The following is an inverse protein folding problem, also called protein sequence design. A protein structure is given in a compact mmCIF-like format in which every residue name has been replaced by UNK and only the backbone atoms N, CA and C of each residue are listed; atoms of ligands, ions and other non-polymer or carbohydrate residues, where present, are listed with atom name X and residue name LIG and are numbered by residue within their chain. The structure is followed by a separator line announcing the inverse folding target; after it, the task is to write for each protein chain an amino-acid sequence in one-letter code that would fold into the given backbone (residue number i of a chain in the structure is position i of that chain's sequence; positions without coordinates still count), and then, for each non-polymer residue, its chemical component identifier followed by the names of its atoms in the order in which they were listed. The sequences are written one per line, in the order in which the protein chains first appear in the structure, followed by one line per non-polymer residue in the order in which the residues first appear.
data_IF_472995183562
#
_entry.id   IF_472995183562
#
_cell.length_a   1.000
_cell.length_b   1.000
_cell.length_c   1.000
_cell.angle_alpha   90.00
_cell.angle_beta   90.00
_cell.angle_gamma   90.00
#
_symmetry.space_group_name_H-M   'P 1'
#
loop_
_entity.id
_entity.type
_entity.pdbx_description
1 polymer ?
#
# COMPACT_ATOMS: atom_id res chain seq x y z
N UNK A 1 13.04 2.40 -2.62
CA UNK A 1 13.97 3.89 -2.50
C UNK A 1 13.66 4.95 -4.36
N UNK A 2 14.58 4.40 -4.83
CA UNK A 2 14.50 5.28 -6.58
C UNK A 2 13.09 4.89 -7.58
N UNK A 3 12.30 3.56 -6.90
CA UNK A 3 10.95 4.15 -7.53
C UNK A 3 9.53 4.90 -7.17
N UNK A 4 9.82 5.16 -5.98
CA UNK A 4 9.11 6.26 -5.46
C UNK A 4 9.28 7.80 -5.47
N UNK A 5 10.45 7.87 -5.54
CA UNK A 5 11.15 8.97 -6.11
C UNK A 5 10.71 9.38 -7.98
N UNK A 6 10.82 8.49 -8.27
CA UNK A 6 10.91 8.37 -9.69
C UNK A 6 9.49 8.52 -9.89
N UNK A 7 8.48 7.95 -9.45
CA UNK A 7 6.89 7.84 -9.49
C UNK A 7 6.26 9.44 -9.19
N UNK A 8 7.01 9.99 -8.51
CA UNK A 8 6.55 11.17 -7.48
C UNK A 8 7.03 12.40 -8.70
N UNK A 9 8.27 12.19 -9.34
CA UNK A 9 8.58 13.20 -10.41
C UNK A 9 8.05 13.15 -11.77
N UNK A 10 7.18 11.69 -11.91
CA UNK A 10 6.67 11.41 -12.79
C UNK A 10 4.70 12.03 -12.53
N UNK A 11 4.78 12.16 -11.60
CA UNK A 11 3.53 12.44 -10.97
C UNK A 11 3.46 13.92 -10.64
N UNK A 12 4.40 14.69 -10.35
CA UNK A 12 4.65 16.22 -10.90
C UNK A 12 4.15 16.89 -12.42
N UNK A 13 5.47 16.33 -13.12
CA UNK A 13 5.46 16.50 -14.35
C UNK A 13 3.70 16.59 -15.10
N UNK A 14 3.36 14.73 -14.92
CA UNK A 14 1.64 15.13 -15.33
C UNK A 14 1.18 16.20 -14.54
N UNK A 15 1.10 16.60 -13.68
CA UNK A 15 0.01 17.71 -13.04
C UNK A 15 0.60 19.06 -13.31
N UNK A 16 1.72 19.26 -13.90
CA UNK A 16 2.12 20.38 -14.69
C UNK A 16 2.03 20.82 -15.92
N UNK A 17 1.40 19.52 -16.52
CA UNK A 17 1.04 18.88 -18.19
C UNK A 17 -0.43 19.65 -18.10
N UNK A 18 -1.42 19.19 -17.13
CA UNK A 18 -2.80 19.49 -16.60
C UNK A 18 -3.03 20.75 -16.20
N UNK A 19 -4.48 20.90 -16.50
CA UNK A 19 -5.35 22.33 -16.36
C UNK A 19 -4.90 22.88 -15.01
N UNK A 20 -5.64 23.49 -14.00
CA UNK A 20 -5.00 24.20 -12.51
C UNK A 20 -6.55 23.74 -12.55
N UNK A 21 -6.10 22.89 -11.49
CA UNK A 21 -7.24 22.27 -10.37
C UNK A 21 -7.11 21.83 -8.88
N UNK A 22 -7.74 22.98 -8.09
CA UNK A 22 -7.38 22.93 -6.32
C UNK A 22 -7.64 21.50 -6.21
N UNK A 23 -8.41 20.47 -6.35
CA UNK A 23 -8.59 19.00 -6.22
C UNK A 23 -7.06 18.13 -6.33
N UNK A 24 -6.57 18.57 -7.74
CA UNK A 24 -5.34 17.98 -8.05
C UNK A 24 -3.94 18.69 -7.41
N UNK A 25 -4.08 19.69 -7.17
CA UNK A 25 -3.13 20.64 -5.70
C UNK A 25 -2.94 20.10 -4.56
N UNK A 26 -4.09 19.76 -3.96
CA UNK A 26 -4.45 18.93 -2.73
C UNK A 26 -3.84 17.70 -2.59
N UNK A 27 -4.30 16.95 -3.10
CA UNK A 27 -3.69 15.76 -3.82
C UNK A 27 -2.02 15.33 -4.06
N UNK A 28 -1.51 16.31 -4.77
CA UNK A 28 0.03 16.60 -5.22
C UNK A 28 0.82 17.14 -3.99
N UNK A 29 -0.14 17.64 -2.99
CA UNK A 29 0.66 18.38 -1.59
C UNK A 29 0.68 17.24 -0.69
N UNK A 30 -0.32 16.55 -0.63
CA UNK A 30 -0.35 15.16 -0.08
C UNK A 30 0.47 14.08 -0.20
N UNK A 31 0.90 14.20 -1.63
CA UNK A 31 2.04 13.05 -2.06
C UNK A 31 3.32 13.23 -2.05
N UNK A 32 3.20 15.01 -1.79
CA UNK A 32 4.45 14.92 -1.85
C UNK A 32 5.29 14.96 -0.05
N UNK A 33 4.21 15.50 0.40
CA UNK A 33 4.13 15.24 2.20
C UNK A 33 4.55 13.76 2.20
N UNK A 34 4.22 12.95 2.23
CA UNK A 34 4.28 11.53 2.25
C UNK A 34 5.63 11.13 1.50
N UNK A 35 5.96 11.46 0.08
CA UNK A 35 7.46 11.17 0.02
C UNK A 35 8.12 11.77 0.93
N UNK A 36 8.56 13.24 1.29
CA UNK A 36 8.96 13.73 1.92
C UNK A 36 9.48 13.25 3.47
N UNK A 37 8.42 12.37 3.65
CA UNK A 37 8.02 11.96 5.08
C UNK A 37 8.80 10.07 5.22
N UNK A 38 8.62 10.18 4.17
CA UNK A 38 8.97 8.46 4.01
C UNK A 38 10.89 8.52 4.39
N UNK A 39 11.01 9.55 2.81
CA UNK A 39 12.87 10.14 2.99
C UNK A 39 13.65 10.09 4.06
N UNK A 40 12.99 11.15 4.97
CA UNK A 40 13.24 11.84 6.01
C UNK A 40 13.19 10.36 7.00
N UNK A 41 12.41 9.63 7.30
CA UNK A 41 12.88 8.50 8.19
C UNK A 41 13.66 7.33 7.94
N UNK A 42 13.90 7.49 6.34
CA UNK A 42 14.83 6.71 6.25
C UNK A 42 16.21 7.10 6.09
N UNK A 43 16.35 8.63 6.00
CA UNK A 43 17.39 8.75 6.22
C UNK A 43 18.29 9.37 7.81
N UNK A 44 17.22 9.33 8.87
CA UNK A 44 17.03 9.15 10.13
C UNK A 44 17.17 8.09 11.07
N UNK A 45 16.97 6.87 9.99
CA UNK A 45 16.81 6.03 11.14
C UNK A 45 18.24 4.65 10.93
N UNK A 46 18.70 5.16 12.37
CA UNK A 46 20.07 4.58 12.78
C UNK A 46 20.02 3.29 13.82
N UNK A 47 18.48 2.50 13.76
CA UNK A 47 17.91 1.34 14.29
C UNK A 47 17.17 1.11 13.54
N UNK A 48 16.62 -0.49 12.58
CA UNK A 48 15.45 -0.85 11.92
C UNK A 48 14.37 -0.79 12.79
N UNK A 49 13.56 0.42 12.47
CA UNK A 49 12.51 0.30 13.27
C UNK A 49 11.46 -0.62 12.62
N UNK A 50 10.81 -1.19 13.18
CA UNK A 50 9.73 -2.58 12.77
C UNK A 50 9.18 -1.64 11.76
N UNK A 51 9.04 -2.23 10.38
CA UNK A 51 8.03 -2.11 9.09
C UNK A 51 6.91 -1.29 9.62
N UNK A 52 6.35 -2.42 10.55
CA UNK A 52 4.78 -1.97 10.92
C UNK A 52 4.84 -0.23 11.50
N UNK A 53 5.85 0.13 12.49
CA UNK A 53 5.86 1.40 13.18
C UNK A 53 6.09 2.43 11.74
N UNK A 54 6.57 2.38 11.16
CA UNK A 54 7.28 3.06 10.04
C UNK A 54 6.21 3.24 8.97
N UNK A 55 5.20 1.98 8.65
CA UNK A 55 4.12 2.30 8.17
C UNK A 55 3.19 3.18 8.88
N UNK A 56 2.45 2.90 9.78
CA UNK A 56 1.47 3.81 10.73
C UNK A 56 2.27 5.35 10.82
N UNK A 57 3.30 5.55 11.23
CA UNK A 57 4.26 7.06 11.23
C UNK A 57 3.83 7.74 9.66
N UNK A 58 4.58 7.00 8.53
CA UNK A 58 3.87 7.46 7.22
C UNK A 58 2.57 8.26 6.97
N UNK A 59 2.05 6.79 7.48
CA UNK A 59 0.14 7.24 6.89
C UNK A 59 -0.53 8.31 8.46
N UNK A 60 0.15 8.69 9.34
CA UNK A 60 -0.33 9.57 10.37
C UNK A 60 0.21 11.24 9.98
N UNK A 61 0.89 11.00 9.16
CA UNK A 61 2.03 12.53 8.46
C UNK A 61 1.20 12.74 7.60
N UNK A 62 0.20 12.08 7.02
CA UNK A 62 -0.76 12.31 5.60
C UNK A 62 -1.55 11.90 5.55
N UNK A 63 -2.58 12.55 6.99
CA UNK A 63 -3.49 12.62 8.07
C UNK A 63 -4.67 11.44 7.44
N UNK A 64 -3.72 10.19 7.39
CA UNK A 64 -4.71 8.43 7.43
C UNK A 64 -4.39 7.96 8.28
N UNK A 65 -5.12 7.22 8.80
CA UNK A 65 -5.16 6.55 10.28
C UNK A 65 -5.14 4.94 9.45
N UNK A 66 -4.91 3.87 9.96
CA UNK A 66 -4.52 2.49 10.07
C UNK A 66 -5.07 2.05 10.93
N UNK A 67 -6.39 1.22 10.75
CA UNK A 67 -7.42 0.28 11.91
C UNK A 67 -6.89 -1.54 11.15
N UNK A 68 -6.75 -2.06 12.52
CA UNK A 68 -6.47 -3.25 11.94
C UNK A 68 -7.27 -4.02 12.67
N UNK A 69 -7.43 -5.37 12.31
CA UNK A 69 -8.40 -6.28 12.98
C UNK A 69 -7.41 -7.52 12.53
N UNK A 70 -7.57 -8.77 13.90
CA UNK A 70 -6.66 -9.79 13.33
C UNK A 70 -4.96 -9.80 13.99
N UNK A 71 -4.07 -11.00 13.63
CA UNK A 71 -3.12 -10.55 14.27
C UNK A 71 -2.13 -10.64 12.70
N UNK A 72 -1.21 -9.51 12.68
CA UNK A 72 0.00 -9.47 11.50
C UNK A 72 1.10 -10.89 11.33
N UNK A 73 1.04 -11.38 10.48
CA UNK A 73 1.98 -12.28 10.35
C UNK A 73 3.19 -12.34 10.98
N UNK A 74 3.85 -13.03 11.86
CA UNK A 74 5.08 -13.57 12.44
C UNK A 74 6.11 -13.94 11.59
N UNK A 75 6.06 -14.18 10.33
CA UNK A 75 6.51 -14.77 9.41
C UNK A 75 7.14 -13.29 8.57
N UNK A 76 8.64 -12.78 8.61
CA UNK A 76 9.18 -11.66 7.99
C UNK A 76 8.66 -11.47 6.32
N UNK A 77 8.06 -13.14 5.78
CA UNK A 77 7.78 -12.65 4.31
C UNK A 77 6.32 -12.30 4.00
N UNK A 78 5.57 -13.04 4.33
CA UNK A 78 4.42 -12.81 5.02
C UNK A 78 4.22 -11.36 5.35
N UNK A 79 4.72 -10.94 6.06
CA UNK A 79 4.53 -9.32 6.59
C UNK A 79 4.91 -8.49 5.73
N UNK A 80 6.43 -8.45 5.10
CA UNK A 80 6.48 -7.96 4.06
C UNK A 80 5.63 -7.71 2.95
N UNK A 81 4.93 -8.74 2.38
CA UNK A 81 4.05 -8.15 1.46
C UNK A 81 3.08 -7.95 1.80
N UNK A 82 2.31 -7.84 2.80
CA UNK A 82 1.59 -7.68 3.36
C UNK A 82 1.41 -5.82 3.57
N UNK A 83 2.56 -5.88 4.06
CA UNK A 83 2.87 -4.03 4.17
C UNK A 83 3.11 -3.34 3.22
N UNK A 84 3.77 -3.82 2.30
CA UNK A 84 3.92 -3.59 0.70
C UNK A 84 3.01 -3.04 -0.19
N UNK A 85 2.08 -3.98 -0.21
CA UNK A 85 0.24 -3.88 -0.48
C UNK A 85 -0.42 -2.55 0.48
N UNK A 86 -0.36 -2.56 1.52
CA UNK A 86 -0.67 -1.58 2.79
C UNK A 86 -0.28 -0.06 2.10
N UNK A 87 1.25 0.14 1.91
CA UNK A 87 1.81 0.91 1.10
C UNK A 87 1.42 1.70 -0.09
N UNK A 88 0.77 0.43 -1.08
CA UNK A 88 0.46 1.01 -2.44
C UNK A 88 -1.33 1.18 -1.83
N UNK A 89 -2.12 0.64 -0.96
CA UNK A 89 -3.26 1.27 -0.35
C UNK A 89 -3.18 2.29 -0.06
N UNK A 90 -2.22 2.74 0.59
CA UNK A 90 -1.94 3.96 1.23
C UNK A 90 -1.86 5.33 0.20
N UNK A 91 -1.05 4.81 -0.40
CA UNK A 91 -0.58 5.90 -1.69
C UNK A 91 -1.87 5.82 -2.46
N UNK A 92 -2.60 5.22 -2.70
CA UNK A 92 -3.80 5.14 -3.49
C UNK A 92 -4.78 5.67 -2.94
N UNK A 93 -5.28 5.90 -1.64
CA UNK A 93 -5.98 6.22 -1.14
C UNK A 93 -5.70 7.91 -0.88
N UNK A 94 -4.13 8.26 -0.22
CA UNK A 94 -4.17 9.36 -0.66
C UNK A 94 -4.16 10.88 -1.89
N UNK A 95 -3.69 9.06 -3.12
CA UNK A 95 -4.07 9.84 -4.68
C UNK A 95 -5.04 9.99 -5.14
N UNK A 96 -6.14 9.26 -4.82
CA UNK A 96 -7.24 8.84 -5.68
C UNK A 96 -8.80 9.01 -4.73
N UNK A 97 -8.62 8.80 -3.88
CA UNK A 97 -9.94 8.18 -2.93
C UNK A 97 -10.08 9.38 -2.20
N UNK A 98 -8.66 10.03 -1.65
CA UNK A 98 -9.66 10.99 -0.55
C UNK A 98 -9.53 10.74 0.54
N UNK A 99 -9.53 9.64 1.12
CA UNK A 99 -9.77 8.62 2.47
C UNK A 99 -8.94 9.00 3.27
N UNK A 100 -9.62 9.27 4.25
CA UNK A 100 -8.57 9.07 5.56
C UNK A 100 -8.30 8.28 6.63
N UNK A 101 -8.94 7.29 6.20
CA UNK A 101 -8.51 5.38 6.99
C UNK A 101 -8.95 4.50 6.24
N UNK A 102 -7.43 3.76 6.30
CA UNK A 102 -7.43 2.57 5.58
C UNK A 102 -8.27 0.98 6.98
N UNK A 103 -8.54 0.58 5.97
CA UNK A 103 -8.91 -0.88 7.04
C UNK A 103 -8.03 -2.18 6.78
N UNK A 104 -7.31 -3.11 7.60
CA UNK A 104 -6.66 -3.89 7.17
C UNK A 104 -7.34 -5.21 8.09
N UNK A 105 -7.76 -6.09 7.45
CA UNK A 105 -8.34 -7.45 8.19
C UNK A 105 -7.46 -8.43 8.17
N UNK A 106 -6.79 -9.00 8.86
CA UNK A 106 -6.37 -10.08 9.25
C UNK A 106 -6.66 -11.43 9.51
N UNK A 107 -6.79 -12.63 8.52
CA UNK A 107 -7.45 -13.69 9.16
C UNK A 107 -6.09 -15.16 8.46
N UNK A 108 -6.28 -16.13 9.71
CA UNK A 108 -5.52 -16.98 9.23
C UNK A 108 -6.17 -18.49 9.60
N UNK A 109 -6.70 -19.27 8.32
CA UNK A 109 -7.35 -20.33 8.38
C UNK A 109 -6.82 -21.31 7.84
N UNK A 110 -6.49 -22.67 8.79
CA UNK A 110 -5.33 -23.68 8.65
C UNK A 110 -4.01 -22.67 8.16
N UNK A 111 -3.51 -23.26 6.96
CA UNK A 111 -2.59 -23.25 6.10
C UNK A 111 -2.73 -21.78 5.44
N UNK A 112 -3.54 -20.91 5.47
CA UNK A 112 -3.92 -19.93 4.59
C UNK A 112 -3.94 -18.56 5.04
N UNK A 113 -3.19 -17.31 5.03
CA UNK A 113 -3.01 -16.07 5.99
C UNK A 113 -4.17 -15.54 4.52
N UNK A 114 -5.32 -14.96 4.73
CA UNK A 114 -5.84 -13.76 4.36
C UNK A 114 -6.04 -12.39 4.75
N UNK A 115 -5.37 -11.40 3.75
CA UNK A 115 -5.74 -10.04 4.07
C UNK A 115 -6.54 -9.66 3.35
N UNK A 116 -7.33 -8.46 3.65
CA UNK A 116 -8.51 -7.83 3.31
C UNK A 116 -8.49 -6.08 3.45
N UNK A 117 -7.54 -5.28 2.27
CA UNK A 117 -7.40 -3.88 2.53
C UNK A 117 -8.33 -2.86 1.91
N UNK A 118 -8.94 -1.89 2.64
CA UNK A 118 -10.13 -0.94 2.32
C UNK A 118 -9.86 0.09 2.64
N UNK A 119 -10.31 1.17 2.33
CA UNK A 119 -10.03 2.42 2.38
C UNK A 119 -12.13 3.15 2.78
N UNK A 120 -11.89 4.02 3.29
CA UNK A 120 -13.42 4.90 3.90
C UNK A 120 -13.76 6.08 2.10
N UNK A 121 -12.45 6.06 1.59
CA UNK A 121 -12.40 6.95 0.49
C UNK A 121 -13.74 6.85 -0.47
N UNK A 122 -13.24 7.93 -0.88
CA UNK A 122 -14.64 7.80 -2.89
C UNK A 122 -14.55 6.77 -3.63
N UNK A 123 -15.31 6.59 -3.91
CA UNK A 123 -15.39 5.13 -4.50
C UNK A 123 -14.97 5.17 -6.12
N UNK A 124 -14.03 4.12 -6.55
CA UNK A 124 -13.74 4.07 -8.12
C UNK A 124 -15.17 4.41 -8.67
N UNK A 125 -14.99 5.14 -9.68
CA UNK A 125 -16.10 5.42 -10.41
C UNK A 125 -15.66 4.39 -12.06
N UNK A 126 -14.73 3.66 -11.91
CA UNK A 126 -14.93 2.58 -13.13
C UNK A 126 -13.76 1.48 -12.11
N UNK A 127 -13.76 0.24 -13.29
CA UNK A 127 -12.90 -0.50 -12.32
C UNK A 127 -11.53 -0.20 -12.75
N UNK A 128 -11.05 -0.56 -11.37
CA UNK A 128 -9.49 -0.13 -11.08
C UNK A 128 -8.39 -1.20 -12.08
N UNK A 129 -8.12 -0.58 -12.88
CA UNK A 129 -6.76 -0.98 -13.59
C UNK A 129 -5.86 -1.39 -12.74
N UNK A 130 -5.11 -2.80 -12.93
CA UNK A 130 -3.57 -2.83 -12.19
C UNK A 130 -2.82 -2.39 -13.20
N UNK A 131 -1.82 -1.66 -12.55
CA UNK A 131 -0.99 -0.31 -12.46
C UNK A 131 -0.23 -0.41 -12.12
N UNK A 132 1.23 -0.03 -12.11
CA UNK A 132 2.05 0.44 -11.11
C UNK A 132 2.57 -0.50 -10.38
N UNK A 133 2.19 -0.05 -8.62
CA UNK A 133 2.66 -1.04 -7.74
C UNK A 133 1.68 -1.98 -7.36
N UNK A 134 0.37 -1.79 -7.87
CA UNK A 134 -0.80 -2.46 -7.78
C UNK A 134 -0.42 -3.91 -8.55
N UNK A 135 0.59 -3.81 -9.57
CA UNK A 135 0.68 -4.87 -10.69
C UNK A 135 2.26 -5.12 -10.16
N UNK A 136 3.08 -4.19 -9.08
CA UNK A 136 4.18 -5.11 -8.84
C UNK A 136 3.83 -6.08 -7.65
N UNK A 137 2.90 -5.25 -6.47
CA UNK A 137 2.35 -6.18 -5.54
C UNK A 137 1.75 -7.37 -5.55
N UNK A 138 0.69 -7.67 -6.73
CA UNK A 138 0.47 -9.17 -7.78
C UNK A 138 1.72 -9.77 -7.92
N UNK A 139 2.69 -9.33 -8.76
CA UNK A 139 3.93 -10.61 -8.83
C UNK A 139 4.85 -10.89 -7.68
N UNK A 140 4.52 -10.11 -6.35
CA UNK A 140 4.97 -10.21 -5.06
C UNK A 140 4.47 -11.74 -5.30
N UNK A 141 3.15 -10.86 -4.75
CA UNK A 141 2.13 -12.33 -3.89
C UNK A 141 1.72 -13.59 -4.84
N UNK A 142 2.32 -13.81 -5.84
CA UNK A 142 1.98 -14.62 -6.73
C UNK A 142 3.40 -15.22 -7.04
N UNK A 143 4.34 -14.48 -6.56
CA UNK A 143 6.27 -14.82 -6.49
C UNK A 143 5.99 -15.87 -4.88
N UNK A 144 5.34 -15.92 -4.31
CA UNK A 144 5.05 -16.28 -2.72
C UNK A 144 4.09 -17.64 -2.60
N UNK A 145 3.62 -17.75 -3.59
CA UNK A 145 2.49 -18.57 -4.12
C UNK A 145 1.13 -18.86 -3.77
N UNK A 146 0.84 -17.20 -3.63
CA UNK A 146 -0.52 -16.54 -3.09
C UNK A 146 -1.12 -15.77 -3.83
N UNK A 147 -2.50 -15.26 -3.77
CA UNK A 147 -3.67 -14.79 -5.00
C UNK A 147 -4.05 -13.72 -4.34
N UNK A 148 -3.94 -12.39 -5.32
CA UNK A 148 -4.46 -11.17 -5.12
C UNK A 148 -5.45 -10.80 -5.92
N UNK A 149 -6.85 -10.37 -5.38
CA UNK A 149 -8.06 -9.82 -6.06
C UNK A 149 -8.28 -8.51 -5.96
N UNK A 150 -8.58 -7.51 -6.49
CA UNK A 150 -9.14 -6.24 -6.49
C UNK A 150 -10.36 -6.56 -6.78
N UNK A 151 -11.09 -5.55 -5.82
CA UNK A 151 -12.93 -5.56 -5.75
C UNK A 151 -12.72 -4.02 -6.39
N UNK A 152 -13.78 -3.23 -7.44
CA UNK A 152 -14.06 -1.75 -7.62
C UNK A 152 -15.40 -1.42 -7.22
N UNK A 153 -16.49 -2.54 -6.87
CA UNK A 153 -17.56 -2.14 -6.38
C UNK A 153 -18.14 -3.31 -5.57
N UNK A 154 -19.09 -2.68 -4.33
CA UNK A 154 -19.75 -1.25 -4.04
C UNK A 154 -18.17 -0.48 -3.24
N UNK A 155 -17.15 -0.75 -3.02
CA UNK A 155 -16.02 -0.10 -2.27
C UNK A 155 -14.31 -0.83 -2.95
N UNK A 156 -13.23 0.14 -3.22
CA UNK A 156 -12.20 -0.70 -3.30
C UNK A 156 -11.87 -1.74 -2.18
N UNK A 157 -11.57 -2.99 -2.59
CA UNK A 157 -10.68 -3.87 -1.86
C UNK A 157 -9.81 -4.26 -2.41
N UNK A 158 -8.70 -4.31 -1.60
CA UNK A 158 -7.51 -5.47 -2.25
C UNK A 158 -7.60 -7.04 -1.35
N UNK A 159 -7.49 -8.03 -2.08
CA UNK A 159 -8.00 -9.07 -1.14
C UNK A 159 -6.41 -9.78 -1.43
N UNK A 160 -5.56 -10.55 -0.45
CA UNK A 160 -4.45 -11.50 -0.70
C UNK A 160 -4.44 -12.72 -0.08
N UNK A 161 -4.59 -13.65 -0.50
CA UNK A 161 -4.12 -15.09 0.11
C UNK A 161 -2.49 -15.22 0.01
N UNK A 162 -2.19 -15.55 1.04
CA UNK A 162 -0.91 -15.95 1.31
C UNK A 162 -0.70 -17.27 1.95
N UNK A 163 0.05 -18.29 1.59
CA UNK A 163 0.50 -19.56 2.62
C UNK A 163 1.30 -19.12 3.77
N UNK A 164 0.76 -19.82 5.15
CA UNK A 164 1.48 -18.88 5.94
C UNK A 164 3.00 -19.83 6.14
N UNK A 165 3.02 -21.02 5.84
CA UNK A 165 4.51 -21.32 5.33
C UNK A 165 4.86 -21.13 4.16
N UNK A 166 5.85 -20.19 3.70
CA UNK A 166 6.42 -20.61 2.01
C UNK A 166 7.79 -21.21 2.24
N UNK A 167 7.31 -22.15 1.73
CA UNK A 167 8.19 -23.52 1.44
C UNK A 167 8.79 -22.82 0.39
N UNK A 168 10.12 -22.32 0.85
CA UNK A 168 11.28 -21.85 0.32
C UNK A 168 11.91 -23.35 -1.02
N UNK A 169 11.16 -23.72 -2.16
CA UNK A 169 11.77 -24.91 -2.76
C UNK A 169 13.45 -23.96 -2.97
N UNK A 170 14.39 -24.98 -2.10
CA UNK A 170 16.04 -25.02 -1.95
C UNK A 170 15.62 -25.72 -3.35
N UNK A 171 16.35 -24.45 -4.37
CA UNK A 171 17.00 -25.08 -5.59
C UNK A 171 18.54 -25.67 -5.25
N UNK A 172 18.57 -26.84 -5.66
CA UNK A 172 19.26 -27.43 -5.98
C UNK A 172 20.37 -27.65 -7.15
#
# INVERSE_FOLDING_TARGET
MHDDLGRALLTYRSYMEQPFDERNRSSLLALWKYIVTVMRHEAASEKPEDEWTNLLKNAAAVNVDIAHTGVIPAGEHQKHIIMTALRECLTNTVKHAGGHRIFLEIKTEGDIITARITNDGRQPEREVKEAGGLKNTRRIVEAAGGSMTIESTPRFALNINLPDQIHTSEIE
#
